data_IF_046277942491
#
_entry.id   IF_046277942491
#
_cell.length_a   1.000
_cell.length_b   1.000
_cell.length_c   1.000
_cell.angle_alpha   90.00
_cell.angle_beta   90.00
_cell.angle_gamma   90.00
#
_symmetry.space_group_name_H-M   'P 1'
#
loop_
_entity.id
_entity.type
_entity.pdbx_description
1 polymer ?
#
# COMPACT_ATOMS: atom_id res chain seq x y z
N UNK A 1 -9.45 -8.00 -4.41
CA UNK A 1 -8.61 -6.87 -3.31
C UNK A 1 -8.38 -7.80 -2.06
N UNK A 2 -7.47 -8.20 -1.60
CA UNK A 2 -7.30 -8.72 -0.10
C UNK A 2 -6.80 -7.72 0.69
N UNK A 3 -6.97 -8.00 2.25
CA UNK A 3 -6.46 -7.01 3.21
C UNK A 3 -5.32 -6.63 3.23
N UNK A 4 -4.53 -7.81 2.88
CA UNK A 4 -2.87 -7.72 2.90
C UNK A 4 -2.70 -6.91 1.70
N UNK A 5 -2.85 -6.31 0.65
CA UNK A 5 -2.36 -5.96 -0.69
C UNK A 5 -2.70 -4.71 0.04
N UNK A 6 -4.03 -4.60 0.27
CA UNK A 6 -4.26 -2.66 0.76
C UNK A 6 -3.34 -2.46 1.83
N UNK A 7 -2.83 -3.59 2.62
CA UNK A 7 -2.16 -2.90 3.92
C UNK A 7 -0.58 -2.75 3.39
N UNK A 8 0.07 -3.46 2.67
CA UNK A 8 0.94 -3.29 1.62
C UNK A 8 1.20 -2.13 0.75
N UNK A 9 0.15 -1.32 0.33
CA UNK A 9 0.04 -0.37 -0.67
C UNK A 9 0.09 1.28 0.36
N UNK A 10 -0.73 0.61 1.39
CA UNK A 10 -0.80 1.76 2.26
C UNK A 10 0.30 2.11 2.85
N UNK A 11 1.16 1.26 3.57
CA UNK A 11 2.37 1.47 3.63
C UNK A 11 3.45 1.81 3.16
N UNK A 12 3.54 1.52 1.59
CA UNK A 12 4.71 2.02 0.62
C UNK A 12 4.28 3.71 0.49
N UNK A 13 2.73 3.41 0.06
CA UNK A 13 2.38 4.98 -0.03
C UNK A 13 2.42 6.15 1.29
N UNK A 14 2.66 5.64 2.42
CA UNK A 14 3.20 6.22 3.66
C UNK A 14 4.66 6.50 3.06
N UNK A 15 5.46 5.48 3.16
CA UNK A 15 6.63 5.86 2.99
C UNK A 15 7.78 5.93 2.01
N UNK A 16 6.90 5.64 0.82
CA UNK A 16 7.82 6.10 -0.54
C UNK A 16 8.95 4.99 -0.55
N UNK A 17 9.14 4.04 -0.14
CA UNK A 17 10.39 3.05 -0.06
C UNK A 17 9.77 1.80 0.07
N UNK A 18 10.36 0.97 -0.95
CA UNK A 18 9.87 -0.59 -1.26
C UNK A 18 10.58 -1.17 0.01
N UNK A 19 12.31 -0.79 -0.08
CA UNK A 19 12.70 -1.81 0.78
C UNK A 19 12.22 -1.54 2.24
N UNK A 20 11.93 -0.04 2.95
CA UNK A 20 11.41 0.49 3.76
C UNK A 20 10.10 -0.27 4.74
N UNK A 21 9.22 -0.58 3.36
CA UNK A 21 8.33 -1.42 3.20
C UNK A 21 8.26 -2.78 3.85
N UNK A 22 9.28 -3.14 2.74
CA UNK A 22 9.58 -4.68 3.28
C UNK A 22 9.95 -5.29 4.63
N UNK A 23 11.00 -4.01 5.40
CA UNK A 23 11.33 -4.02 6.60
C UNK A 23 10.20 -4.14 7.47
N UNK A 24 9.18 -2.97 7.16
CA UNK A 24 8.26 -2.69 8.29
C UNK A 24 7.03 -3.93 8.36
N UNK A 25 7.09 -4.58 7.34
CA UNK A 25 6.03 -5.86 7.27
C UNK A 25 6.22 -7.64 7.45
N UNK A 26 8.06 -7.12 7.30
CA UNK A 26 8.43 -8.48 7.88
C UNK A 26 8.26 -9.26 6.20
N UNK A 27 8.40 -8.90 5.51
CA UNK A 27 8.53 -9.57 3.94
C UNK A 27 9.46 -8.89 3.54
N UNK A 28 9.99 -9.95 1.88
CA UNK A 28 10.78 -9.50 1.41
C UNK A 28 10.32 -8.07 0.06
N UNK A 29 11.48 -7.43 -0.46
CA UNK A 29 11.00 -6.60 -1.60
C UNK A 29 10.54 -7.17 -2.77
N UNK A 30 10.79 -8.15 -3.28
CA UNK A 30 10.32 -8.91 -4.48
C UNK A 30 8.39 -9.06 -4.07
N UNK A 31 8.51 -9.36 -2.75
CA UNK A 31 7.06 -9.95 -2.46
C UNK A 31 6.27 -8.63 -2.18
N UNK A 32 6.68 -7.38 -1.79
CA UNK A 32 6.06 -5.94 -2.16
C UNK A 32 6.10 -6.07 -3.23
N UNK A 33 7.15 -6.10 -4.31
CA UNK A 33 6.74 -5.67 -5.60
C UNK A 33 5.25 -6.22 -6.19
N UNK A 34 5.54 -7.50 -6.07
CA UNK A 34 4.57 -8.66 -6.16
C UNK A 34 2.93 -8.12 -5.99
N UNK A 35 2.67 -7.71 -4.47
CA UNK A 35 1.90 -7.36 -4.27
C UNK A 35 1.27 -6.02 -4.74
N UNK A 36 2.01 -5.26 -5.20
CA UNK A 36 2.13 -3.79 -5.75
C UNK A 36 1.26 -3.90 -7.25
N UNK A 37 1.65 -4.76 -8.02
CA UNK A 37 2.05 -5.40 -9.28
C UNK A 37 0.12 -6.00 -9.32
N UNK A 38 0.15 -7.10 -8.74
CA UNK A 38 -1.41 -7.34 -8.61
C UNK A 38 -2.23 -6.32 -8.42
N UNK A 39 -2.18 -5.33 -7.46
CA UNK A 39 -2.97 -4.69 -7.23
C UNK A 39 -3.52 -3.52 -8.06
N UNK A 40 -2.17 -3.37 -9.04
CA UNK A 40 -2.29 -2.31 -9.75
C UNK A 40 -3.34 -2.99 -11.44
N UNK A 41 -2.53 -4.39 -11.16
CA UNK A 41 -3.60 -5.13 -12.48
C UNK A 41 -5.12 -4.87 -12.35
N UNK A 42 -5.34 -5.13 -10.91
CA UNK A 42 -7.15 -5.09 -10.25
C UNK A 42 -7.78 -3.96 -10.40
N UNK A 43 -6.74 -2.58 -9.94
CA UNK A 43 -7.11 -1.85 -10.32
C UNK A 43 -7.59 -1.39 -11.37
N UNK A 44 -6.18 -1.37 -12.88
CA UNK A 44 -6.54 -1.70 -14.21
C UNK A 44 -5.67 0.33 -13.88
N UNK A 45 -4.76 0.13 -13.59
CA UNK A 45 -4.06 1.64 -13.55
C UNK A 45 -2.50 1.31 -12.85
N UNK A 46 -2.01 2.17 -12.82
CA UNK A 46 -0.18 2.08 -12.42
C UNK A 46 -0.76 3.14 -11.12
N UNK A 47 -0.28 2.50 -9.57
CA UNK A 47 -0.98 3.44 -8.45
C UNK A 47 0.89 4.58 -8.25
N UNK A 48 2.03 3.84 -8.45
CA UNK A 48 3.19 4.49 -8.41
C UNK A 48 4.02 5.09 -9.57
N UNK A 49 5.14 5.52 -9.49
CA UNK A 49 5.76 6.33 -10.79
C UNK A 49 7.15 6.40 -10.02
N UNK A 50 7.93 5.61 -10.47
CA UNK A 50 9.85 5.78 -10.53
C UNK A 50 10.30 6.85 -11.21
N UNK A 51 10.84 7.81 -10.49
CA UNK A 51 12.08 8.39 -11.03
C UNK A 51 13.35 8.46 -10.47
N UNK A 52 13.87 7.69 -11.29
CA UNK A 52 15.45 7.07 -10.26
C UNK A 52 15.12 6.13 -9.54
N UNK A 53 15.76 6.59 -8.24
CA UNK A 53 15.55 6.18 -7.16
C UNK A 53 14.18 6.43 -5.95
N UNK A 54 13.36 8.14 -6.54
CA UNK A 54 12.38 7.75 -5.93
C UNK A 54 11.22 7.31 -6.26
N UNK A 55 10.27 7.20 -5.64
CA UNK A 55 9.19 6.95 -5.86
C UNK A 55 7.88 7.72 -5.78
N UNK A 56 6.57 8.00 -6.71
CA UNK A 56 6.31 8.82 -5.72
C UNK A 56 4.29 8.22 -6.22
N UNK A 57 3.25 8.72 -5.84
CA UNK A 57 1.99 8.26 -6.09
C UNK A 57 1.50 8.79 -7.67
N UNK A 58 1.01 8.28 -8.25
CA UNK A 58 -0.03 8.39 -9.50
C UNK A 58 -1.58 9.45 -8.87
N UNK A 59 -1.90 9.74 -9.98
CA UNK A 59 -3.39 10.07 -9.75
C UNK A 59 -4.36 9.25 -8.53
N UNK A 60 -4.44 8.10 -9.69
CA UNK A 60 -5.20 6.85 -9.08
C UNK A 60 -4.52 6.30 -7.88
N UNK A 61 -3.12 6.53 -7.25
CA UNK A 61 -2.71 5.69 -6.61
C UNK A 61 -3.02 7.02 -4.64
N UNK A 62 -3.22 8.11 -5.10
CA UNK A 62 -3.83 9.29 -4.52
C UNK A 62 -4.86 8.66 -4.35
N UNK A 63 -5.75 8.57 -5.11
CA UNK A 63 -7.68 8.23 -4.57
C UNK A 63 -7.21 6.83 -3.70
N UNK A 64 -6.35 6.02 -4.14
CA UNK A 64 -7.07 4.99 -3.61
C UNK A 64 -6.53 4.81 -2.13
N UNK A 65 -5.33 5.67 -1.84
CA UNK A 65 -5.03 5.66 -0.68
C UNK A 65 -5.84 6.69 0.55
N UNK A 66 -6.46 7.59 -0.04
CA UNK A 66 -7.57 8.27 0.92
C UNK A 66 -8.88 7.23 1.20
N UNK A 67 -9.24 6.19 -0.19
CA UNK A 67 -10.21 5.02 0.59
C UNK A 67 -9.60 3.97 1.31
N UNK A 68 -7.95 3.92 1.00
CA UNK A 68 -7.39 3.07 1.88
C UNK A 68 -7.30 3.19 3.26
N UNK A 69 -6.69 4.57 3.57
CA UNK A 69 -7.03 5.09 4.63
C UNK A 69 -8.31 5.36 5.64
N UNK A 70 -9.45 5.20 4.93
CA UNK A 70 -10.97 5.18 5.36
C UNK A 70 -11.23 3.30 5.92
N UNK A 71 -10.60 2.31 5.44
CA UNK A 71 -10.80 0.97 5.63
C UNK A 71 -9.75 0.29 6.46
N UNK A 72 -9.06 1.03 6.47
CA UNK A 72 -7.64 0.66 7.75
C UNK A 72 -7.74 1.56 8.81
N UNK A 73 -8.36 2.33 8.61
CA UNK A 73 -8.81 3.41 10.14
C UNK A 73 -9.75 2.84 10.52
N UNK A 74 -11.16 2.20 9.72
CA UNK A 74 -12.16 1.44 10.17
C UNK A 74 -11.84 0.14 11.44
N UNK A 75 -10.77 -0.03 10.49
CA UNK A 75 -10.20 -2.00 11.27
C UNK A 75 -9.78 -0.99 12.88
N UNK A 76 -9.04 -0.25 12.34
CA UNK A 76 -8.13 0.22 14.63
C UNK A 76 -9.07 0.58 14.57
N UNK A 77 -10.31 1.27 14.66
CA UNK A 77 -11.58 1.54 15.80
C UNK A 77 -12.30 0.60 16.09
N UNK A 78 -11.93 -1.05 15.10
CA UNK A 78 -13.13 -2.15 15.67
C UNK A 78 -11.88 -2.99 16.96
N UNK A 79 -10.70 -2.69 16.75
CA UNK A 79 -9.56 -3.02 17.18
C UNK A 79 -9.52 -2.40 18.70
N UNK A 80 -9.64 -1.01 18.70
CA UNK A 80 -9.88 -0.65 19.93
C UNK A 80 -10.99 -0.53 20.75
N UNK A 81 -12.13 -1.50 20.62
CA UNK A 81 -13.14 -1.80 20.94
C UNK A 81 -12.70 -3.03 21.55
N UNK A 82 -12.18 -3.66 21.20
CA UNK A 82 -11.56 -5.02 22.40
C UNK A 82 -10.92 -4.85 23.25
N UNK A 83 -11.62 -5.67 24.17
CA UNK A 83 -11.74 -5.53 26.06
C UNK A 83 -10.22 -6.79 26.39
#
# INVERSE_FOLDING_TARGET
MTDKRLLVFSTLAGCLSFSETAKRLGISQPAVTKHIAALEAEIGAALFVRYGRSVALTDKGRALKQAADKVLGAYAEIENLKE
#
